data_IF_517726465114
#
_entry.id   IF_517726465114
#
_cell.length_a   1.000
_cell.length_b   1.000
_cell.length_c   1.000
_cell.angle_alpha   90.00
_cell.angle_beta   90.00
_cell.angle_gamma   90.00
#
_symmetry.space_group_name_H-M   'P 1'
#
loop_
_entity.id
_entity.type
_entity.pdbx_description
1 polymer ?
#
# COMPACT_ATOMS: atom_id res chain seq x y z
N UNK A 1 -10.18 20.11 1.97
CA UNK A 1 -8.69 20.47 2.93
C UNK A 1 -8.53 19.30 3.28
N UNK A 2 -8.01 18.49 2.46
CA UNK A 2 -8.27 17.24 2.79
C UNK A 2 -7.69 16.60 3.77
N UNK A 3 -8.01 16.01 4.93
CA UNK A 3 -6.78 14.80 5.86
C UNK A 3 -5.91 13.80 4.75
N UNK A 4 -4.84 13.56 4.78
CA UNK A 4 -4.18 12.45 4.48
C UNK A 4 -4.58 10.96 5.32
N UNK A 5 -6.02 10.73 5.27
CA UNK A 5 -6.95 10.15 6.09
C UNK A 5 -5.47 8.70 6.30
N UNK A 6 -4.56 8.17 5.62
CA UNK A 6 -3.96 7.43 5.73
C UNK A 6 -2.67 7.76 6.87
N UNK A 7 -1.90 9.02 7.33
CA UNK A 7 -1.20 9.61 8.65
C UNK A 7 -2.62 9.72 9.43
N UNK A 8 -2.99 10.23 9.51
CA UNK A 8 -4.35 10.41 10.84
C UNK A 8 -4.36 8.90 11.28
N UNK A 9 -4.47 7.93 10.86
CA UNK A 9 -5.15 6.93 10.90
C UNK A 9 -3.58 6.01 11.66
N UNK A 10 -2.49 6.53 10.91
CA UNK A 10 -1.82 5.62 11.51
C UNK A 10 -0.81 6.51 12.66
N UNK A 11 -1.11 7.76 12.85
CA UNK A 11 -0.82 8.11 14.46
C UNK A 11 -2.40 7.98 15.27
N UNK A 12 -3.19 7.63 15.10
CA UNK A 12 -4.26 7.45 15.46
C UNK A 12 -4.01 5.84 16.70
N UNK A 13 -3.51 4.73 15.36
CA UNK A 13 -3.13 3.51 16.03
C UNK A 13 -1.93 3.60 17.02
N UNK A 14 -0.64 4.87 16.68
CA UNK A 14 0.18 4.58 17.60
C UNK A 14 -0.04 5.18 19.00
N UNK A 15 -1.17 6.37 18.81
CA UNK A 15 -1.16 7.07 20.05
C UNK A 15 -2.41 5.99 21.15
N UNK A 16 -3.78 5.06 20.33
CA UNK A 16 -4.19 3.71 21.12
C UNK A 16 -3.16 2.87 21.37
N UNK A 17 -1.73 2.58 20.99
CA UNK A 17 -1.50 1.22 21.41
C UNK A 17 -0.12 2.23 23.16
N UNK A 18 -0.58 3.13 23.17
CA UNK A 18 -0.17 3.31 24.51
C UNK A 18 -1.28 3.68 26.01
N UNK A 19 -0.74 2.34 26.34
CA UNK A 19 -1.18 1.95 27.69
C UNK A 19 -2.19 3.25 29.01
N UNK A 20 -1.44 4.25 28.38
CA UNK A 20 -2.24 5.28 29.37
C UNK A 20 -3.68 5.93 28.80
N UNK A 21 -3.38 5.68 27.49
CA UNK A 21 -4.60 6.32 26.35
C UNK A 21 -5.70 5.01 26.70
N UNK A 22 -5.50 3.65 26.24
CA UNK A 22 -5.87 2.49 26.68
C UNK A 22 -7.12 2.68 27.56
N UNK A 23 -6.66 2.97 28.39
CA UNK A 23 -7.82 2.78 29.88
C UNK A 23 -8.82 3.70 29.80
N UNK A 24 -9.02 4.37 28.73
CA UNK A 24 -10.04 5.78 29.11
C UNK A 24 -10.43 4.99 28.39
N UNK A 25 -10.46 4.26 27.22
CA UNK A 25 -12.15 4.21 25.49
C UNK A 25 -11.97 2.62 25.45
N UNK A 26 -11.84 1.75 26.47
CA UNK A 26 -12.02 0.02 26.44
C UNK A 26 -13.70 -0.25 26.59
N UNK A 27 -13.95 -0.21 24.71
CA UNK A 27 -14.64 -0.83 24.73
C UNK A 27 -15.23 -1.34 22.76
N UNK A 28 -14.19 -1.64 22.02
CA UNK A 28 -14.12 -2.42 21.11
C UNK A 28 -14.15 -1.15 19.99
N UNK A 29 -13.03 -1.39 19.06
CA UNK A 29 -12.61 -1.61 17.63
C UNK A 29 -11.76 -1.60 17.19
N UNK A 30 -10.44 -2.52 16.60
CA UNK A 30 -9.68 -2.42 15.29
C UNK A 30 -8.95 -1.25 14.97
N UNK A 31 -7.74 -1.62 14.93
CA UNK A 31 -6.50 -0.93 14.44
C UNK A 31 -6.39 -1.38 12.94
N UNK A 32 -6.14 -0.26 11.94
CA UNK A 32 -5.69 -0.14 10.76
C UNK A 32 -4.52 0.95 10.42
N UNK A 33 -4.00 0.97 9.52
CA UNK A 33 -3.40 1.75 8.70
C UNK A 33 -1.62 1.89 9.37
N UNK A 34 -1.02 0.99 9.84
CA UNK A 34 0.42 0.91 9.14
C UNK A 34 0.56 -0.29 8.17
N UNK A 35 -0.60 -0.58 7.75
CA UNK A 35 -1.42 -1.55 6.73
C UNK A 35 -1.10 -1.38 5.45
N UNK A 36 -1.05 -0.13 4.99
CA UNK A 36 -1.12 0.45 3.55
C UNK A 36 -0.05 0.30 2.69
N UNK A 37 0.45 0.16 2.55
CA UNK A 37 2.00 0.39 2.02
C UNK A 37 2.56 -1.02 2.62
N UNK A 38 2.97 -1.16 3.32
CA UNK A 38 3.07 -3.17 3.77
C UNK A 38 1.69 -3.79 3.28
N UNK A 39 0.90 -3.95 3.93
CA UNK A 39 -0.84 -4.55 3.40
C UNK A 39 -0.93 -4.04 1.95
N UNK A 40 -0.78 -3.25 1.44
CA UNK A 40 -0.61 -3.53 -0.45
C UNK A 40 0.10 -4.34 -0.70
N UNK A 41 1.37 -5.25 -0.30
CA UNK A 41 2.46 -6.23 -0.26
C UNK A 41 1.60 -7.48 0.24
N UNK A 42 1.16 -7.21 1.28
CA UNK A 42 0.90 -7.96 2.62
C UNK A 42 -0.14 -8.38 2.28
N UNK A 43 -1.48 -7.24 1.74
CA UNK A 43 -2.69 -8.02 1.58
C UNK A 43 -2.75 -8.08 -0.01
N UNK A 44 -1.84 -8.07 -0.83
CA UNK A 44 -1.44 -9.08 -1.89
C UNK A 44 -1.15 -10.09 -1.87
N UNK A 45 -0.25 -10.80 -0.26
CA UNK A 45 0.18 -11.82 -0.01
C UNK A 45 -0.66 -12.44 0.94
N UNK A 46 -1.86 -11.86 1.52
CA UNK A 46 -2.93 -12.12 2.65
C UNK A 46 -4.61 -12.30 2.12
N UNK A 47 -4.52 -12.20 1.23
CA UNK A 47 -5.85 -11.91 0.60
C UNK A 47 -6.23 -12.86 -0.38
N UNK A 48 -5.61 -14.00 -0.18
CA UNK A 48 -5.71 -15.41 -0.74
C UNK A 48 -5.94 -16.60 0.48
N UNK A 49 -6.70 -16.69 1.47
CA UNK A 49 -6.77 -17.97 2.13
C UNK A 49 -6.78 -18.79 0.89
N UNK A 50 -6.15 -20.01 1.36
CA UNK A 50 -6.92 -20.81 -0.17
C UNK A 50 -8.86 -21.60 0.11
N UNK A 51 -9.10 -20.92 1.81
CA UNK A 51 -10.89 -21.04 2.03
C UNK A 51 -11.57 -19.75 2.31
N UNK A 52 -10.97 -18.85 1.57
CA UNK A 52 -11.52 -17.41 1.22
C UNK A 52 -12.73 -17.26 0.64
N UNK A 53 -13.97 -16.31 1.19
CA UNK A 53 -14.72 -16.03 0.09
C UNK A 53 -14.25 -14.87 -1.15
N UNK A 54 -14.09 -15.45 -2.11
CA UNK A 54 -13.65 -14.85 -3.41
C UNK A 54 -14.28 -13.88 -3.75
N UNK A 55 -15.57 -14.08 -3.60
CA UNK A 55 -16.26 -12.30 -3.56
C UNK A 55 -16.29 -11.39 -3.31
N UNK A 56 -16.01 -11.53 -1.71
CA UNK A 56 -15.37 -10.48 -0.88
C UNK A 56 -13.74 -9.67 -1.61
N UNK A 57 -13.51 -10.85 -1.71
CA UNK A 57 -11.71 -10.38 -2.27
C UNK A 57 -11.73 -9.63 -3.04
N UNK A 58 -12.83 -10.19 -4.45
CA UNK A 58 -12.77 -9.19 -5.89
C UNK A 58 -13.60 -7.90 -5.73
N UNK A 59 -14.52 -7.71 -4.39
CA UNK A 59 -15.24 -6.26 -3.91
C UNK A 59 -14.13 -5.47 -3.18
N UNK A 60 -13.20 -6.17 -2.36
CA UNK A 60 -11.96 -5.20 -1.82
C UNK A 60 -11.02 -4.69 -2.89
N UNK A 61 -10.70 -5.65 -4.05
CA UNK A 61 -9.79 -5.44 -4.65
C UNK A 61 -10.09 -4.11 -5.54
N UNK A 62 -11.87 -4.47 -5.98
CA UNK A 62 -12.49 -2.96 -6.54
C UNK A 62 -12.33 -1.67 -6.33
N UNK A 63 -12.68 -1.78 -4.56
CA UNK A 63 -12.38 -0.19 -4.06
C UNK A 63 -10.59 -0.05 -3.75
N UNK A 64 -9.84 -0.81 -3.83
CA UNK A 64 -8.66 -0.29 -4.06
C UNK A 64 -8.59 -0.10 -5.12
N UNK A 65 -8.75 -0.55 -6.55
CA UNK A 65 -8.29 -0.27 -8.02
C UNK A 65 -8.77 1.01 -8.15
N UNK A 66 -9.98 1.14 -7.85
CA UNK A 66 -11.13 2.50 -7.90
C UNK A 66 -10.16 3.77 -7.14
N UNK A 67 -9.72 3.22 -6.00
CA UNK A 67 -8.65 4.68 -5.82
C UNK A 67 -7.18 4.58 -6.05
N UNK A 68 -6.93 3.75 -6.12
CA UNK A 68 -5.47 3.81 -7.87
C UNK A 68 -5.74 4.56 -9.04
N UNK A 69 -7.12 4.33 -9.46
CA UNK A 69 -7.34 4.79 -10.76
C UNK A 69 -7.76 6.65 -10.62
N UNK A 70 -7.76 6.73 -9.22
CA UNK A 70 -8.32 7.91 -8.84
C UNK A 70 -7.06 8.91 -8.86
N UNK A 71 -6.02 8.62 -8.60
CA UNK A 71 -4.93 8.85 -8.43
C UNK A 71 -3.79 8.97 -9.76
N UNK A 72 -4.46 8.64 -11.09
CA UNK A 72 -4.10 8.91 -12.24
C UNK A 72 -2.18 8.55 -12.59
N UNK A 73 -2.04 7.29 -11.75
CA UNK A 73 -0.56 7.53 -11.80
C UNK A 73 -0.08 5.83 -12.13
N UNK A 74 1.39 5.61 -12.90
CA UNK A 74 1.47 4.23 -13.46
C UNK A 74 1.50 3.22 -11.96
N UNK A 75 1.02 2.29 -12.21
CA UNK A 75 1.07 1.24 -10.89
C UNK A 75 1.21 -0.09 -11.66
N UNK A 76 2.06 -0.55 -10.73
CA UNK A 76 2.24 -2.60 -10.89
C UNK A 76 1.44 -2.89 -9.76
N UNK A 77 0.44 -3.94 -9.81
CA UNK A 77 0.28 -4.86 -8.76
C UNK A 77 0.61 -6.24 -9.42
N UNK A 78 1.73 -7.04 -8.18
CA UNK A 78 2.03 -8.32 -8.54
C UNK A 78 1.49 -9.35 -7.46
N UNK A 79 1.43 -10.32 -7.63
CA UNK A 79 0.90 -11.21 -6.18
C UNK A 79 0.31 -12.67 -6.59
N UNK A 80 0.03 -13.55 -5.95
CA UNK A 80 -0.59 -14.65 -6.11
C UNK A 80 -1.80 -14.82 -5.56
N UNK A 81 -2.81 -14.97 -6.94
CA UNK A 81 -4.05 -14.59 -6.98
C UNK A 81 -5.19 -15.76 -6.59
N UNK A 82 -4.43 -17.20 -5.93
CA UNK A 82 -5.08 -18.05 -6.05
C UNK A 82 -6.37 -18.51 -6.78
N UNK A 83 -6.21 -17.68 -7.61
CA UNK A 83 -7.20 -18.20 -9.31
C UNK A 83 -6.60 -18.37 -10.50
N UNK A 84 -6.98 -19.64 -10.77
CA UNK A 84 -6.23 -20.30 -12.35
C UNK A 84 -6.51 -19.27 -13.30
N UNK A 85 -5.93 -18.03 -13.43
CA UNK A 85 -6.86 -17.00 -14.84
C UNK A 85 -6.70 -17.69 -16.40
N UNK A 86 -5.87 -19.20 -16.59
CA UNK A 86 -6.19 -19.59 -17.63
C UNK A 86 -7.58 -20.64 -17.18
N UNK A 87 -8.01 -20.47 -16.70
CA UNK A 87 -9.91 -21.60 -16.07
C UNK A 87 -10.69 -20.86 -16.52
N UNK A 88 -11.21 -22.35 -17.82
CA UNK A 88 -12.35 -22.06 -18.25
C UNK A 88 -13.39 -22.33 -16.98
N UNK A 89 -13.65 -21.60 -16.12
CA UNK A 89 -14.29 -22.19 -14.78
C UNK A 89 -15.92 -21.84 -14.87
N UNK A 90 -16.68 -22.17 -14.75
CA UNK A 90 -17.93 -22.68 -14.40
C UNK A 90 -18.39 -21.49 -13.64
N UNK A 91 -17.89 -21.08 -12.63
CA UNK A 91 -18.80 -20.48 -11.36
C UNK A 91 -17.72 -19.01 -11.80
N UNK A 92 -16.76 -18.83 -12.90
CA UNK A 92 -16.67 -17.48 -13.15
C UNK A 92 -15.75 -16.55 -12.33
N UNK A 93 -15.14 -16.98 -11.64
CA UNK A 93 -14.07 -16.07 -10.41
C UNK A 93 -13.37 -16.06 -11.00
N UNK A 94 -12.60 -16.44 -11.85
CA UNK A 94 -11.23 -15.93 -12.60
C UNK A 94 -11.59 -14.95 -13.49
N UNK A 95 -13.09 -15.02 -14.48
CA UNK A 95 -13.52 -13.56 -15.10
C UNK A 95 -14.11 -12.74 -14.11
N UNK A 96 -14.63 -12.76 -13.12
CA UNK A 96 -14.82 -11.53 -12.17
C UNK A 96 -13.75 -10.69 -11.91
N UNK A 97 -12.62 -11.55 -11.77
CA UNK A 97 -11.31 -10.92 -10.92
C UNK A 97 -10.68 -10.24 -12.99
N UNK A 98 -10.61 -11.06 -13.66
CA UNK A 98 -9.51 -10.27 -14.73
C UNK A 98 -10.87 -9.16 -15.37
N UNK A 99 -12.21 -9.16 -15.18
CA UNK A 99 -12.76 -8.16 -15.70
C UNK A 99 -12.85 -6.87 -14.44
N UNK A 100 -13.20 -7.18 -13.26
CA UNK A 100 -12.28 -5.88 -12.11
C UNK A 100 -11.35 -4.95 -12.34
N UNK A 101 -10.11 -6.32 -13.02
CA UNK A 101 -8.73 -5.84 -13.42
C UNK A 101 -9.13 -4.79 -14.64
N UNK A 102 -9.27 -5.48 -15.83
CA UNK A 102 -9.76 -5.24 -16.51
C UNK A 102 -10.34 -2.86 -16.85
N UNK A 103 -11.48 -3.33 -16.26
CA UNK A 103 -12.61 -2.07 -16.05
C UNK A 103 -11.82 -1.10 -15.01
N UNK A 104 -10.71 -1.48 -14.43
CA UNK A 104 -10.03 -0.08 -13.57
C UNK A 104 -8.52 -0.06 -14.56
N UNK A 105 -8.45 -0.45 -15.91
CA UNK A 105 -7.13 -0.63 -17.11
C UNK A 105 -6.04 -1.29 -16.16
N UNK A 106 -6.36 -2.26 -15.62
CA UNK A 106 -4.86 -2.64 -15.32
C UNK A 106 -5.37 -4.48 -15.82
N UNK A 107 -4.08 -4.46 -16.77
CA UNK A 107 -3.56 -5.54 -17.48
C UNK A 107 -2.18 -6.93 -17.52
N UNK A 108 -2.99 -7.98 -17.47
CA UNK A 108 -1.82 -9.06 -16.89
C UNK A 108 -0.85 -9.12 -17.98
N UNK A 109 0.37 -9.28 -16.89
CA UNK A 109 1.59 -9.45 -18.11
C UNK A 109 2.21 -10.46 -18.28
N UNK A 110 1.72 -11.41 -17.05
CA UNK A 110 2.13 -12.88 -17.60
C UNK A 110 0.60 -13.88 -17.97
N UNK A 111 1.31 -14.13 -19.09
CA UNK A 111 0.31 -15.38 -19.73
C UNK A 111 0.38 -16.91 -19.87
N UNK A 112 1.65 -17.15 -19.23
CA UNK A 112 2.10 -18.64 -19.10
C UNK A 112 1.88 -19.24 -17.50
N UNK A 113 2.07 -20.54 -17.50
CA UNK A 113 1.62 -21.25 -16.51
C UNK A 113 2.71 -20.61 -15.19
N UNK A 114 2.25 -20.45 -13.85
CA UNK A 114 3.23 -20.29 -12.65
C UNK A 114 3.01 -21.16 -11.72
N UNK A 115 2.38 -22.31 -11.90
CA UNK A 115 2.30 -23.00 -10.76
C UNK A 115 2.37 -24.41 -11.90
N UNK A 116 3.05 -25.14 -11.94
CA UNK A 116 3.10 -26.68 -12.93
C UNK A 116 3.69 -27.82 -11.53
N UNK A 117 2.41 -28.85 -11.91
CA UNK A 117 2.46 -30.23 -11.15
C UNK A 117 2.51 -31.38 -12.30
N UNK A 118 4.30 -31.49 -12.70
CA UNK A 118 4.35 -32.37 -13.40
C UNK A 118 4.02 -33.83 -13.22
N UNK A 119 3.54 -33.99 -11.70
CA UNK A 119 3.09 -35.43 -11.50
C UNK A 119 1.69 -35.80 -11.85
N UNK A 120 0.96 -34.28 -12.15
CA UNK A 120 -0.42 -34.73 -12.15
C UNK A 120 -0.97 -34.22 -13.19
N UNK A 121 -0.10 -33.63 -14.24
CA UNK A 121 0.15 -32.99 -15.48
C UNK A 121 -0.73 -31.42 -15.75
N UNK A 122 -0.84 -31.47 -14.26
CA UNK A 122 -1.50 -30.05 -14.44
C UNK A 122 -0.84 -28.76 -14.27
N UNK A 123 -1.10 -27.27 -14.85
CA UNK A 123 -0.59 -26.24 -15.24
C UNK A 123 -1.07 -25.18 -15.37
N UNK A 124 -1.36 -24.24 -13.78
CA UNK A 124 -1.96 -23.02 -13.47
C UNK A 124 -1.57 -22.22 -13.37
N UNK A 125 -2.26 -21.10 -13.94
CA UNK A 125 -2.04 -19.63 -13.73
C UNK A 125 -2.29 -18.64 -12.38
N UNK A 126 -1.67 -18.74 -11.52
CA UNK A 126 -1.82 -18.36 -10.20
C UNK A 126 -1.36 -16.75 -9.76
N UNK A 127 -0.09 -17.23 -10.07
CA UNK A 127 0.85 -15.27 -9.95
C UNK A 127 0.50 -14.50 -11.36
N UNK A 128 0.43 -13.20 -10.80
CA UNK A 128 0.33 -12.33 -12.18
C UNK A 128 1.00 -11.06 -11.27
N UNK A 129 1.44 -9.88 -12.67
CA UNK A 129 1.77 -8.80 -12.71
C UNK A 129 0.58 -8.12 -14.01
N UNK A 130 -0.19 -7.11 -12.85
CA UNK A 130 -0.89 -6.55 -13.66
C UNK A 130 -0.19 -4.57 -13.74
N UNK A 131 -0.45 -3.87 -14.63
CA UNK A 131 -0.42 -2.83 -14.65
C UNK A 131 -1.10 -1.96 -15.51
N UNK A 132 -1.22 -0.58 -15.14
CA UNK A 132 -2.32 0.14 -16.20
C UNK A 132 -1.28 1.09 -17.06
N UNK A 133 -0.12 0.90 -17.20
CA UNK A 133 0.90 1.92 -17.72
C UNK A 133 1.58 0.72 -19.05
N UNK A 134 0.17 0.36 -20.17
CA UNK A 134 0.18 -0.60 -21.35
C UNK A 134 0.44 0.13 -22.61
N UNK A 135 1.33 1.86 -22.52
CA UNK A 135 1.85 2.57 -23.39
C UNK A 135 2.76 1.85 -24.38
N UNK A 136 2.92 2.43 -25.75
CA UNK A 136 3.98 1.72 -26.21
C UNK A 136 5.12 1.48 -26.27
N UNK A 137 5.24 2.08 -25.22
CA UNK A 137 6.88 1.25 -24.58
C UNK A 137 6.67 0.90 -22.92
N UNK A 138 6.30 -0.41 -22.33
CA UNK A 138 6.10 -0.46 -21.16
C UNK A 138 7.16 0.07 -20.28
N UNK A 139 7.27 0.58 -19.22
CA UNK A 139 8.07 0.47 -18.42
C UNK A 139 8.43 0.12 -17.58
N UNK A 140 7.92 -1.48 -17.67
CA UNK A 140 7.89 -2.98 -17.21
C UNK A 140 8.14 -4.14 -17.65
N UNK A 141 9.27 -4.75 -18.17
CA UNK A 141 9.24 -6.19 -18.44
C UNK A 141 8.72 -7.64 -17.56
N UNK A 142 8.00 -8.36 -17.64
CA UNK A 142 7.78 -9.35 -17.33
C UNK A 142 8.37 -10.30 -17.78
N UNK A 143 8.45 -11.64 -16.67
CA UNK A 143 9.14 -12.65 -16.63
C UNK A 143 8.67 -13.36 -15.70
N UNK A 144 8.87 -15.21 -16.30
CA UNK A 144 8.74 -16.52 -15.32
C UNK A 144 10.18 -16.84 -15.23
N UNK A 145 9.98 -17.11 -14.23
CA UNK A 145 12.12 -17.96 -13.62
C UNK A 145 11.28 -18.89 -13.35
N UNK A 146 11.92 -19.86 -14.30
CA UNK A 146 11.28 -21.64 -14.12
C UNK A 146 12.50 -21.98 -13.11
N UNK A 147 12.40 -22.45 -12.07
CA UNK A 147 13.44 -22.69 -10.96
C UNK A 147 12.64 -24.42 -10.32
N UNK A 148 13.41 -25.21 -9.66
CA UNK A 148 12.93 -26.08 -8.85
C UNK A 148 12.91 -25.82 -7.36
N UNK A 149 12.74 -24.70 -7.11
CA UNK A 149 12.84 -24.52 -5.49
C UNK A 149 11.45 -24.31 -4.90
N UNK A 150 10.75 -23.93 -5.78
CA UNK A 150 9.26 -24.23 -5.10
C UNK A 150 8.73 -24.90 -6.09
N UNK A 151 7.24 -25.16 -5.61
CA UNK A 151 6.26 -25.74 -6.53
C UNK A 151 5.40 -24.61 -7.62
N UNK A 152 5.51 -23.05 -7.06
CA UNK A 152 5.74 -21.92 -8.37
C UNK A 152 7.19 -21.69 -8.57
N UNK A 153 7.06 -21.02 -10.04
CA UNK A 153 7.81 -20.55 -10.43
C UNK A 153 7.68 -19.06 -10.13
N UNK A 154 8.60 -18.36 -10.34
CA UNK A 154 9.41 -16.98 -9.97
C UNK A 154 8.84 -16.39 -10.57
N UNK A 155 7.63 -15.18 -10.16
CA UNK A 155 6.99 -14.47 -11.30
C UNK A 155 8.26 -13.10 -10.95
N UNK A 156 8.35 -12.42 -12.19
CA UNK A 156 9.36 -11.16 -12.05
C UNK A 156 9.08 -9.93 -13.17
N UNK A 157 9.58 -8.84 -12.59
CA UNK A 157 8.76 -7.66 -13.17
C UNK A 157 10.55 -6.39 -13.74
N UNK A 158 10.96 -6.37 -14.41
CA UNK A 158 12.32 -5.36 -14.95
C UNK A 158 11.53 -4.02 -14.86
N UNK A 159 11.68 -3.09 -13.83
CA UNK A 159 11.59 -1.70 -14.24
C UNK A 159 12.90 -1.17 -15.01
N UNK A 160 12.39 -0.17 -16.09
CA UNK A 160 13.01 0.96 -16.74
C UNK A 160 13.20 1.75 -15.92
N UNK A 161 14.33 1.91 -14.97
CA UNK A 161 14.53 3.20 -14.47
C UNK A 161 14.64 4.76 -15.26
N UNK A 162 14.09 5.46 -15.02
CA UNK A 162 14.26 6.79 -15.69
C UNK A 162 15.75 7.30 -15.23
N UNK A 163 16.08 7.10 -16.18
CA UNK A 163 17.26 8.18 -16.25
C UNK A 163 17.34 9.84 -16.74
N UNK A 164 16.69 10.42 -15.66
CA UNK A 164 16.17 11.78 -15.49
C UNK A 164 17.51 11.79 -14.49
N UNK A 165 18.42 13.13 -15.00
CA UNK A 165 19.19 14.05 -13.74
C UNK A 165 18.29 14.01 -12.44
N UNK A 166 18.21 13.34 -11.74
CA UNK A 166 18.34 13.15 -9.97
C UNK A 166 19.24 14.47 -9.52
N UNK A 167 19.11 15.69 -9.95
CA UNK A 167 18.89 17.07 -9.63
C UNK A 167 18.23 18.03 -8.34
N UNK A 168 17.06 17.49 -8.10
CA UNK A 168 16.41 18.25 -6.87
C UNK A 168 16.65 17.52 -5.89
N UNK A 169 16.68 18.27 -5.07
CA UNK A 169 16.59 18.21 -3.61
C UNK A 169 15.36 17.77 -3.07
N UNK A 170 14.55 16.48 -3.01
CA UNK A 170 13.44 16.24 -3.06
C UNK A 170 12.82 16.56 -1.77
N UNK A 171 11.88 17.62 -1.80
CA UNK A 171 11.12 18.20 -0.36
C UNK A 171 10.29 16.82 -0.32
N UNK A 172 9.88 16.42 0.66
CA UNK A 172 8.87 15.70 1.35
C UNK A 172 7.95 16.30 2.41
N UNK A 173 7.00 15.97 1.88
CA UNK A 173 5.88 16.02 3.22
C UNK A 173 5.74 15.12 4.24
N UNK A 174 5.88 15.10 5.67
CA UNK A 174 5.85 14.46 6.54
C UNK A 174 5.27 15.19 7.82
N UNK A 175 5.18 14.69 9.15
CA UNK A 175 4.36 14.97 10.00
C UNK A 175 5.61 14.70 11.56
N UNK A 176 6.13 15.35 12.53
CA UNK A 176 6.93 15.00 13.50
C UNK A 176 6.21 13.89 14.63
N UNK A 177 6.33 12.67 14.65
CA UNK A 177 5.54 11.78 15.68
C UNK A 177 6.29 11.61 16.68
N UNK A 178 7.43 12.49 17.11
CA UNK A 178 8.25 12.38 18.38
C UNK A 178 7.53 11.94 19.49
N UNK A 179 8.23 11.67 20.99
CA UNK A 179 7.40 11.39 22.08
C UNK A 179 6.73 12.80 22.80
N UNK A 180 7.82 13.97 22.08
CA UNK A 180 6.88 15.23 22.94
C UNK A 180 5.75 15.76 22.36
N UNK A 181 5.47 15.64 21.24
CA UNK A 181 4.63 16.04 20.48
C UNK A 181 3.33 14.76 20.42
N UNK A 182 3.87 13.49 20.72
CA UNK A 182 2.57 12.61 21.16
C UNK A 182 2.08 12.91 22.66
N UNK A 183 2.90 13.65 23.90
CA UNK A 183 2.53 14.09 25.09
C UNK A 183 1.38 15.16 24.68
N UNK A 184 1.88 16.54 23.74
CA UNK A 184 0.93 17.40 23.36
C UNK A 184 -0.32 16.91 23.01
N UNK A 185 -0.49 15.96 21.90
CA UNK A 185 -1.53 15.01 21.39
C UNK A 185 -2.32 14.42 22.35
N UNK A 186 -1.87 13.86 23.67
CA UNK A 186 -2.08 13.72 24.81
C UNK A 186 -3.55 14.44 26.00
N UNK A 187 -2.60 15.76 25.88
CA UNK A 187 -2.91 16.80 26.70
C UNK A 187 -4.21 17.62 25.69
N UNK A 188 -3.83 17.63 24.58
CA UNK A 188 -5.52 18.31 23.86
C UNK A 188 -6.56 17.17 23.92
N UNK A 189 -5.99 15.94 23.55
CA UNK A 189 -7.14 14.87 23.85
C UNK A 189 -8.40 15.13 25.21
N UNK A 190 -6.97 15.17 26.35
CA UNK A 190 -7.91 15.11 27.23
C UNK A 190 -8.34 16.17 28.05
N UNK A 191 -8.01 17.28 27.48
CA UNK A 191 -9.09 18.88 27.74
C UNK A 191 -9.70 19.15 26.35
N UNK A 192 -10.27 18.23 25.65
CA UNK A 192 -11.35 18.39 24.58
C UNK A 192 -12.63 18.41 25.14
N UNK A 193 -13.36 19.09 24.88
CA UNK A 193 -14.69 19.06 25.00
C UNK A 193 -15.70 17.63 24.66
N UNK A 194 -16.29 16.47 24.65
CA UNK A 194 -16.39 15.55 24.00
C UNK A 194 -18.06 15.66 24.17
N UNK A 195 -18.63 16.67 24.89
CA UNK A 195 -20.28 16.46 24.64
C UNK A 195 -20.82 16.66 23.57
N UNK A 196 -20.18 17.64 22.62
CA UNK A 196 -21.08 17.29 21.24
C UNK A 196 -20.97 16.10 20.93
N UNK A 197 -19.87 15.57 20.68
CA UNK A 197 -20.24 14.26 19.97
C UNK A 197 -20.81 13.28 20.81
N UNK A 198 -20.93 13.22 21.93
CA UNK A 198 -21.78 12.40 22.99
C UNK A 198 -23.47 12.62 23.09
N UNK A 199 -23.95 13.91 22.63
CA UNK A 199 -25.27 14.04 22.61
C UNK A 199 -26.17 14.41 21.41
N UNK A 200 -25.36 14.05 20.76
CA UNK A 200 -26.03 13.44 19.43
C UNK A 200 -27.34 12.46 18.86
N UNK A 201 -29.08 12.93 18.79
CA UNK A 201 -29.32 11.82 19.05
C UNK A 201 -29.12 10.81 17.27
N UNK A 202 -28.73 11.84 16.56
CA UNK A 202 -28.16 10.72 15.07
C UNK A 202 -26.75 10.09 15.45
N UNK A 203 -26.53 8.68 14.81
CA UNK A 203 -25.37 8.02 15.22
C UNK A 203 -24.10 8.54 13.87
N UNK A 204 -24.55 8.89 13.30
CA UNK A 204 -24.12 9.58 11.72
C UNK A 204 -23.08 10.70 12.22
N UNK A 205 -24.30 11.85 13.03
CA UNK A 205 -23.80 13.00 13.00
C UNK A 205 -22.78 13.22 14.33
N UNK A 206 -23.14 12.05 15.37
CA UNK A 206 -21.86 11.87 16.22
C UNK A 206 -20.70 11.68 16.17
N UNK A 207 -20.80 10.38 15.36
CA UNK A 207 -19.59 9.85 14.04
C UNK A 207 -18.57 10.88 13.85
N UNK A 208 -19.23 11.70 13.13
CA UNK A 208 -18.96 13.00 12.27
C UNK A 208 -18.57 14.15 13.18
N UNK A 209 -18.95 14.54 14.16
CA UNK A 209 -18.24 15.43 15.02
C UNK A 209 -16.93 15.13 15.51
N UNK A 210 -16.97 13.59 16.71
CA UNK A 210 -16.40 12.79 17.29
C UNK A 210 -14.67 12.95 16.24
N UNK A 211 -15.02 12.38 14.81
CA UNK A 211 -13.69 12.30 14.07
C UNK A 211 -13.47 14.15 13.31
N UNK A 212 -14.09 14.88 13.50
CA UNK A 212 -13.92 16.32 13.70
C UNK A 212 -12.80 16.85 14.20
N UNK A 213 -13.21 16.52 15.88
CA UNK A 213 -12.79 16.87 16.59
C UNK A 213 -11.73 16.06 17.11
N UNK A 214 -11.24 14.87 16.71
CA UNK A 214 -10.31 14.21 16.90
C UNK A 214 -9.37 14.28 15.73
N UNK A 215 -9.27 14.86 14.75
CA UNK A 215 -8.71 15.42 13.67
C UNK A 215 -8.09 16.31 13.82
N UNK A 216 -8.78 17.69 14.45
CA UNK A 216 -8.47 18.91 14.66
C UNK A 216 -7.39 18.93 15.80
N UNK A 217 -7.60 17.67 17.03
CA UNK A 217 -6.16 17.74 17.91
C UNK A 217 -5.02 16.94 17.40
N UNK A 218 -5.77 16.32 15.99
CA UNK A 218 -4.06 15.81 15.83
C UNK A 218 -3.55 16.82 14.81
N UNK A 219 -4.08 17.36 13.85
CA UNK A 219 -3.51 18.63 13.23
C UNK A 219 -2.65 19.48 13.82
N UNK A 220 -3.08 20.04 15.11
CA UNK A 220 -2.77 20.45 15.79
C UNK A 220 -1.45 20.38 16.74
N UNK A 221 -1.43 19.04 17.33
CA UNK A 221 -0.15 17.90 17.61
C UNK A 221 0.51 17.49 16.65
N UNK A 222 0.12 17.28 15.48
CA UNK A 222 1.13 16.90 14.45
C UNK A 222 1.60 17.62 13.29
N UNK A 223 1.91 19.03 13.20
CA UNK A 223 1.57 19.62 11.66
C UNK A 223 2.21 19.45 10.71
N UNK A 224 2.30 19.60 9.84
CA UNK A 224 3.09 19.06 8.53
C UNK A 224 3.85 19.81 8.14
N UNK A 225 5.17 19.21 7.82
CA UNK A 225 6.38 19.97 7.61
C UNK A 225 6.90 19.15 6.44
N UNK A 226 7.57 20.15 5.77
CA UNK A 226 8.68 19.66 4.71
C UNK A 226 9.84 19.43 4.73
N UNK A 227 10.58 17.82 4.57
CA UNK A 227 11.79 17.90 4.70
C UNK A 227 12.55 17.90 3.59
N UNK A 228 13.88 18.31 3.66
CA UNK A 228 14.37 18.17 2.72
C UNK A 228 15.63 16.99 2.27
N UNK A 229 15.11 15.84 1.27
CA UNK A 229 15.76 14.93 1.25
C UNK A 229 17.76 15.68 0.74
N UNK A 230 18.38 15.16 2.05
CA UNK A 230 19.60 15.89 1.35
C UNK A 230 20.56 14.29 0.50
N UNK A 231 21.11 14.92 -0.04
CA UNK A 231 22.05 14.29 -1.01
C UNK A 231 22.89 13.51 -0.61
N UNK A 232 22.66 12.06 -0.90
CA UNK A 232 23.83 11.17 -0.46
C UNK A 232 24.74 10.93 -1.58
N UNK A 233 25.16 11.40 -2.46
CA UNK A 233 26.47 11.78 -3.17
C UNK A 233 27.50 12.41 -2.56
N UNK A 234 27.27 13.20 -1.42
CA UNK A 234 28.55 13.96 -0.76
C UNK A 234 28.51 13.46 0.66
N UNK A 235 28.74 12.53 0.91
CA UNK A 235 29.24 11.98 2.21
C UNK A 235 30.56 11.52 2.55
N UNK A 236 30.97 12.10 3.78
CA UNK A 236 32.29 12.05 3.85
C UNK A 236 33.42 11.22 3.75
N UNK A 237 32.66 9.69 3.66
CA UNK A 237 33.45 8.15 2.89
C UNK A 237 33.69 8.30 1.72
N UNK A 238 32.64 9.01 1.26
CA UNK A 238 32.83 9.15 -0.62
C UNK A 238 33.81 9.81 -1.17
N UNK A 239 35.36 9.49 -1.02
CA UNK A 239 36.11 9.89 -1.07
C UNK A 239 36.30 10.18 -3.43
N UNK A 240 37.00 11.24 -3.78
CA UNK A 240 36.82 11.33 -5.24
C UNK A 240 37.56 10.18 -5.99
N UNK A 241 38.38 9.17 -5.36
CA UNK A 241 38.86 8.09 -5.91
C UNK A 241 37.54 6.78 -6.04
N UNK A 242 36.72 6.61 -4.74
CA UNK A 242 35.60 6.05 -4.59
C UNK A 242 34.43 6.48 -5.89
N UNK A 243 34.16 7.91 -6.30
CA UNK A 243 33.56 8.11 -7.02
C UNK A 243 34.09 7.86 -8.80
N UNK A 244 35.32 7.45 -8.85
CA UNK A 244 35.77 7.27 -10.16
C UNK A 244 35.60 5.77 -10.46
N UNK A 245 36.16 5.24 -9.27
CA UNK A 245 35.98 3.95 -9.27
C UNK A 245 34.67 3.34 -9.87
N UNK A 246 33.52 3.54 -8.65
CA UNK A 246 32.15 3.43 -9.51
C UNK A 246 31.58 4.08 -11.18
N UNK A 247 32.35 4.93 -11.06
CA UNK A 247 32.01 5.03 -12.29
C UNK A 247 32.60 4.41 -13.31
N UNK A 248 33.86 3.44 -13.03
CA UNK A 248 34.93 2.72 -13.94
C UNK A 248 33.81 1.49 -14.34
N UNK A 249 33.25 0.78 -12.63
CA UNK A 249 32.47 -0.17 -12.73
C UNK A 249 30.61 -0.25 -13.60
N UNK A 250 30.17 0.97 -13.50
CA UNK A 250 29.28 1.52 -14.19
C UNK A 250 28.91 1.74 -15.92
N UNK A 251 30.38 1.52 -16.16
CA UNK A 251 30.74 1.95 -17.68
C UNK A 251 30.40 0.29 -18.52
#
# INVERSE_FOLDING_TARGET
MGLDQKEFTKAFIKAMNDPSVSQALTGRVSAAVMDEMNGLRQAVQQLTPPDGDRQQFIHDLSIALHSMRAEKKSCILMGDFNTDMMANDDQGASNALLDTMYSNAFFPLITKPTRVDDNRGSATLLDNIFSNDIRNKPNVIPGILITDISDHYMVMAMCKGSSGARDETRNFKTRNMEPERMAIFKDIIANTDWTEATQHSDAQDAYSTFLQLLTSAYNEAFPMVTKKIRDRRNQPWLTAGLKASIRRKNK
#
